data_IF_969573722265
#
_entry.id   IF_969573722265
#
_cell.length_a   1.000
_cell.length_b   1.000
_cell.length_c   1.000
_cell.angle_alpha   90.00
_cell.angle_beta   90.00
_cell.angle_gamma   90.00
#
_symmetry.space_group_name_H-M   'P 1'
#
loop_
_entity.id
_entity.type
_entity.pdbx_description
1 polymer ?
#
# COMPACT_ATOMS: atom_id res chain seq x y z
N UNK A 1 32.45 8.70 22.63
CA UNK A 1 32.14 7.40 22.42
C UNK A 1 30.05 7.10 22.15
N UNK A 2 29.70 7.07 20.82
CA UNK A 2 28.36 7.60 20.61
C UNK A 2 27.99 5.82 20.79
N UNK A 3 27.49 5.30 21.89
CA UNK A 3 26.42 4.24 21.74
C UNK A 3 25.20 4.47 21.56
N UNK A 4 24.98 3.93 19.90
CA UNK A 4 23.85 4.21 19.32
C UNK A 4 22.94 2.39 20.04
N UNK A 5 22.85 2.74 20.62
CA UNK A 5 21.89 1.40 21.07
C UNK A 5 20.63 1.30 20.14
N UNK A 6 20.62 1.06 19.24
CA UNK A 6 19.35 0.22 18.18
C UNK A 6 19.01 -0.82 18.78
N UNK A 7 18.05 -0.89 19.38
CA UNK A 7 17.41 -2.38 19.99
C UNK A 7 16.37 -2.89 18.34
N UNK A 8 16.88 -3.89 18.22
CA UNK A 8 16.67 -4.77 17.17
C UNK A 8 15.17 -5.49 17.58
N UNK A 9 14.37 -5.27 17.06
CA UNK A 9 13.25 -5.70 17.40
C UNK A 9 12.88 -7.29 16.66
N UNK A 10 12.82 -8.17 16.25
CA UNK A 10 12.24 -8.74 15.36
C UNK A 10 11.00 -9.99 15.63
N UNK A 11 10.16 -9.69 14.51
CA UNK A 11 8.88 -10.02 15.23
C UNK A 11 8.58 -10.94 13.99
N UNK A 12 8.37 -12.36 13.70
CA UNK A 12 8.03 -13.45 13.00
C UNK A 12 6.67 -14.02 13.40
N UNK A 13 5.54 -13.17 12.39
CA UNK A 13 4.08 -14.37 12.73
C UNK A 13 3.85 -14.97 11.48
N UNK A 14 3.68 -16.38 11.88
CA UNK A 14 3.08 -17.66 11.07
C UNK A 14 1.73 -18.09 11.28
N UNK A 15 0.20 -17.89 10.43
CA UNK A 15 -0.92 -17.94 10.43
C UNK A 15 -1.49 -18.73 9.83
N UNK A 16 -1.94 -19.75 9.80
CA UNK A 16 -2.59 -20.16 8.57
C UNK A 16 -4.11 -20.23 8.67
N UNK A 17 -4.99 -20.15 7.95
CA UNK A 17 -6.26 -19.66 7.62
C UNK A 17 -6.61 -20.73 7.13
N UNK A 18 -7.50 -21.70 7.76
CA UNK A 18 -8.38 -22.45 7.46
C UNK A 18 -9.65 -22.63 6.55
N UNK A 19 -9.92 -23.86 5.51
CA UNK A 19 -11.00 -23.44 4.71
C UNK A 19 -12.10 -22.69 5.19
N UNK A 20 -12.18 -21.99 4.63
CA UNK A 20 -13.92 -20.77 4.88
C UNK A 20 -14.18 -19.40 6.12
N UNK A 21 -12.71 -19.50 6.45
CA UNK A 21 -12.18 -18.49 7.64
C UNK A 21 -11.87 -17.26 7.50
N UNK A 22 -11.84 -16.27 8.20
CA UNK A 22 -12.04 -15.08 7.71
C UNK A 22 -11.03 -14.31 9.12
N UNK A 23 -9.80 -13.46 8.68
CA UNK A 23 -9.37 -12.97 9.31
C UNK A 23 -9.01 -11.17 9.09
N UNK A 24 -8.86 -10.40 10.16
CA UNK A 24 -8.73 -9.43 10.36
C UNK A 24 -7.71 -9.36 10.92
N UNK A 25 -7.02 -8.37 10.60
CA UNK A 25 -5.51 -8.03 10.94
C UNK A 25 -4.93 -6.42 10.88
N UNK A 26 -5.42 -5.63 12.33
CA UNK A 26 -4.65 -4.41 12.13
C UNK A 26 -2.73 -3.96 12.85
N UNK A 27 -2.34 -3.53 12.24
CA UNK A 27 -0.81 -3.31 12.78
C UNK A 27 -1.04 -1.67 12.70
N UNK A 28 -1.05 -1.41 14.00
CA UNK A 28 -1.02 0.15 14.29
C UNK A 28 0.23 0.17 15.28
N UNK A 29 1.51 0.85 14.19
CA UNK A 29 2.58 0.81 14.77
C UNK A 29 2.71 2.36 15.42
N UNK A 30 2.46 2.35 16.82
CA UNK A 30 2.85 3.74 17.47
C UNK A 30 4.31 3.69 18.72
N UNK A 31 4.94 3.72 18.02
CA UNK A 31 6.26 3.71 18.67
C UNK A 31 7.46 4.70 19.34
N UNK A 32 6.65 5.13 20.31
CA UNK A 32 7.30 6.67 20.82
C UNK A 32 9.01 6.98 20.96
N UNK A 33 9.80 5.28 20.90
CA UNK A 33 10.83 5.86 21.55
C UNK A 33 11.64 6.62 20.39
N UNK A 34 13.22 6.61 20.80
CA UNK A 34 14.14 7.52 20.20
C UNK A 34 14.46 6.95 18.88
N UNK A 35 14.67 6.07 18.40
CA UNK A 35 15.45 5.13 17.30
C UNK A 35 15.61 3.87 17.63
N UNK A 36 14.05 2.81 16.67
CA UNK A 36 14.18 1.76 16.93
C UNK A 36 14.64 1.13 15.05
N UNK A 37 14.98 -0.14 15.17
CA UNK A 37 15.01 -1.06 13.83
C UNK A 37 13.95 -1.54 14.22
N UNK A 38 12.72 -2.02 13.89
CA UNK A 38 11.91 -2.99 13.45
C UNK A 38 11.18 -3.74 12.38
N UNK A 39 11.90 -5.16 12.27
CA UNK A 39 12.07 -6.02 11.35
C UNK A 39 10.60 -7.30 11.92
N UNK A 40 9.89 -6.80 10.62
CA UNK A 40 8.67 -7.70 11.22
C UNK A 40 8.20 -8.77 9.78
N UNK A 41 7.86 -10.16 10.18
CA UNK A 41 7.36 -10.83 8.96
C UNK A 41 6.47 -11.43 9.47
N UNK A 42 5.47 -11.63 8.20
CA UNK A 42 4.16 -12.33 7.82
C UNK A 42 4.07 -13.36 6.92
N UNK A 43 3.98 -14.52 7.57
CA UNK A 43 3.43 -15.69 6.44
C UNK A 43 2.31 -15.66 7.27
N UNK A 44 1.73 -15.59 5.68
CA UNK A 44 0.18 -16.58 5.78
C UNK A 44 -0.48 -17.61 4.60
N UNK A 45 -1.05 -18.83 5.36
CA UNK A 45 -1.53 -19.63 4.15
C UNK A 45 -3.34 -19.73 4.61
N UNK A 46 -3.90 -19.31 3.25
CA UNK A 46 -4.99 -19.22 2.78
C UNK A 46 -5.55 -20.29 2.26
N UNK A 47 -6.36 -20.67 2.80
CA UNK A 47 -6.89 -22.23 2.40
C UNK A 47 -8.18 -21.89 1.39
N UNK A 48 -8.87 -22.61 1.23
CA UNK A 48 -9.99 -22.52 0.07
C UNK A 48 -10.99 -21.77 0.49
N UNK A 49 -11.45 -20.72 0.10
CA UNK A 49 -12.52 -19.46 0.19
C UNK A 49 -12.09 -18.42 1.90
N UNK A 50 -10.67 -19.42 2.02
CA UNK A 50 -10.36 -18.07 3.31
C UNK A 50 -10.37 -16.70 2.93
N UNK A 51 -10.56 -15.67 3.64
CA UNK A 51 -10.37 -13.98 3.15
C UNK A 51 -9.50 -13.48 4.37
N UNK A 52 -8.45 -12.95 4.23
CA UNK A 52 -7.00 -12.17 5.05
C UNK A 52 -8.15 -10.67 4.45
N UNK A 53 -8.16 -9.83 5.63
CA UNK A 53 -7.87 -8.14 5.44
C UNK A 53 -6.73 -7.75 6.30
N UNK A 54 -5.79 -7.52 5.85
CA UNK A 54 -4.48 -6.83 6.44
C UNK A 54 -4.41 -5.22 6.46
N UNK A 55 -4.78 -4.84 7.29
CA UNK A 55 -4.46 -3.14 7.49
C UNK A 55 -3.46 -2.78 8.46
N UNK A 56 -2.47 -2.71 7.63
CA UNK A 56 -0.66 -1.82 8.30
C UNK A 56 -0.82 -0.40 8.06
N UNK A 57 -1.11 0.46 9.66
CA UNK A 57 -0.98 1.64 9.90
C UNK A 57 0.36 2.43 10.36
N UNK A 58 0.99 2.71 10.01
CA UNK A 58 2.18 3.30 10.14
C UNK A 58 2.15 5.26 9.76
N UNK A 59 1.51 5.93 10.96
CA UNK A 59 0.87 7.13 11.12
C UNK A 59 1.80 8.26 12.08
N UNK A 60 2.14 7.74 13.36
CA UNK A 60 2.53 8.30 14.45
C UNK A 60 3.87 8.54 13.92
N UNK A 61 4.04 10.13 14.06
CA UNK A 61 5.35 10.32 13.74
C UNK A 61 6.82 10.48 15.13
N UNK A 62 7.68 9.45 13.94
CA UNK A 62 8.60 8.55 14.85
C UNK A 62 9.82 8.55 14.27
N UNK A 63 11.13 8.41 14.75
CA UNK A 63 12.54 8.28 14.17
C UNK A 63 12.95 6.71 13.85
N UNK A 64 11.93 5.85 13.81
CA UNK A 64 12.11 4.66 13.34
C UNK A 64 12.44 4.04 11.92
N UNK A 65 13.11 3.02 11.89
CA UNK A 65 13.40 2.05 10.68
C UNK A 65 12.81 0.84 10.70
N UNK A 66 11.53 1.00 9.73
CA UNK A 66 10.88 0.04 9.57
C UNK A 66 10.98 -0.97 8.32
N UNK A 67 11.02 -2.00 8.80
CA UNK A 67 10.97 -3.10 7.69
C UNK A 67 9.86 -4.15 7.95
N UNK A 68 8.99 -4.49 6.58
CA UNK A 68 8.07 -5.31 7.11
C UNK A 68 7.77 -6.30 5.82
N UNK A 69 8.04 -7.87 5.49
CA UNK A 69 7.84 -8.66 4.46
C UNK A 69 6.27 -9.38 5.72
N UNK A 70 5.60 -9.68 4.06
CA UNK A 70 4.52 -10.50 4.02
C UNK A 70 4.61 -10.93 2.87
N UNK A 71 4.82 -12.74 3.49
CA UNK A 71 4.17 -14.07 2.45
C UNK A 71 2.88 -14.50 2.39
N UNK A 72 2.03 -14.36 1.52
CA UNK A 72 0.33 -14.94 1.27
C UNK A 72 0.55 -15.50 -0.10
N UNK A 73 0.01 -17.19 0.63
CA UNK A 73 0.26 -18.30 0.06
C UNK A 73 -1.24 -18.73 -0.08
N UNK A 74 -1.94 -18.19 -1.27
CA UNK A 74 -3.75 -18.69 -1.44
C UNK A 74 -4.14 -19.97 -2.27
N UNK A 75 -4.79 -20.17 -1.78
CA UNK A 75 -5.46 -21.58 -2.39
C UNK A 75 -6.74 -21.25 -3.27
N UNK A 76 -7.27 -21.90 -3.45
CA UNK A 76 -8.72 -21.82 -4.36
C UNK A 76 -9.97 -20.65 -3.77
N UNK A 77 -10.60 -19.83 -4.62
CA UNK A 77 -11.59 -18.73 -4.10
C UNK A 77 -10.87 -17.94 -2.82
N UNK A 78 -9.57 -17.59 -2.63
CA UNK A 78 -8.84 -17.47 -1.04
C UNK A 78 -9.27 -15.68 -1.58
N UNK A 79 -9.14 -14.82 -0.77
CA UNK A 79 -9.21 -13.30 -1.06
C UNK A 79 -8.32 -12.83 0.01
N UNK A 80 -7.36 -12.05 -0.81
CA UNK A 80 -6.52 -11.41 0.59
C UNK A 80 -6.60 -9.64 -0.38
N UNK A 81 -6.74 -8.96 0.99
CA UNK A 81 -6.32 -7.40 0.82
C UNK A 81 -5.56 -6.96 1.55
N UNK A 82 -4.85 -6.15 1.42
CA UNK A 82 -3.68 -5.42 1.60
C UNK A 82 -3.85 -4.20 1.90
N UNK A 83 -4.24 -3.20 2.93
CA UNK A 83 -4.03 -1.85 2.94
C UNK A 83 -3.16 -0.82 3.70
N UNK A 84 -2.31 0.07 3.12
CA UNK A 84 -0.96 0.31 3.97
C UNK A 84 -1.08 1.63 4.35
N UNK A 85 -1.21 2.28 5.12
CA UNK A 85 -1.06 4.00 5.56
C UNK A 85 0.42 4.02 6.07
N UNK A 86 1.30 4.68 5.03
CA UNK A 86 2.51 5.00 5.75
C UNK A 86 2.96 6.51 5.63
N UNK A 87 3.44 6.89 6.66
CA UNK A 87 3.30 8.41 7.56
C UNK A 87 3.91 8.49 8.20
N UNK A 88 4.25 7.69 9.12
CA UNK A 88 5.01 7.83 10.68
C UNK A 88 6.59 7.68 10.64
N UNK A 89 6.97 6.89 10.49
CA UNK A 89 8.47 5.96 10.21
C UNK A 89 9.27 7.17 9.27
N UNK A 90 10.79 6.96 9.76
CA UNK A 90 11.87 8.11 9.04
C UNK A 90 11.65 7.15 8.07
N UNK A 91 12.18 5.93 7.93
CA UNK A 91 12.63 5.44 7.21
C UNK A 91 11.39 3.73 7.23
N UNK A 92 10.75 4.09 6.21
CA UNK A 92 9.71 2.28 5.95
C UNK A 92 9.93 1.71 5.07
N UNK A 93 9.88 0.31 4.99
CA UNK A 93 9.87 -0.70 3.47
C UNK A 93 8.45 -1.52 4.01
N UNK A 94 7.88 -1.96 3.02
CA UNK A 94 7.07 -2.51 3.25
C UNK A 94 6.71 -3.71 1.79
N UNK A 95 7.35 -5.02 2.10
CA UNK A 95 7.35 -5.86 1.28
C UNK A 95 6.19 -7.10 0.89
N UNK A 96 5.28 -7.29 0.15
CA UNK A 96 4.50 -8.13 -0.31
C UNK A 96 4.60 -8.91 -1.17
N UNK A 97 4.11 -10.35 -0.77
CA UNK A 97 4.58 -11.16 -2.02
C UNK A 97 3.47 -12.35 -1.65
N UNK A 98 2.53 -12.18 -3.17
CA UNK A 98 1.04 -13.11 -2.85
C UNK A 98 1.57 -14.21 -4.01
N UNK A 99 1.70 -15.08 -3.75
CA UNK A 99 1.50 -16.27 -4.69
C UNK A 99 -0.12 -17.29 -4.68
N UNK A 100 -0.67 -17.12 -6.28
CA UNK A 100 -2.33 -17.40 -6.12
C UNK A 100 -2.25 -19.00 -6.33
N UNK A 101 -1.90 -19.79 -5.88
CA UNK A 101 -1.68 -21.01 -5.84
C UNK A 101 -2.93 -21.87 -6.66
N UNK A 102 -4.21 -21.07 -6.34
CA UNK A 102 -5.50 -21.69 -6.02
C UNK A 102 -6.50 -21.65 -7.08
N UNK A 103 -7.28 -21.76 -8.09
CA UNK A 103 -8.31 -21.35 -9.06
C UNK A 103 -8.87 -20.28 -8.55
N UNK A 104 -9.02 -19.23 -8.77
CA UNK A 104 -10.13 -17.86 -8.76
C UNK A 104 -9.99 -17.37 -7.74
N UNK A 105 -8.06 -17.17 -6.80
CA UNK A 105 -7.94 -16.62 -6.07
C UNK A 105 -7.53 -15.22 -6.37
N UNK A 106 -8.02 -14.29 -5.64
CA UNK A 106 -7.40 -12.75 -5.87
C UNK A 106 -6.81 -12.02 -4.68
N UNK A 107 -5.91 -11.19 -5.03
CA UNK A 107 -5.20 -10.33 -4.25
C UNK A 107 -5.44 -8.77 -4.48
N UNK A 108 -5.61 -8.06 -3.44
CA UNK A 108 -5.52 -6.94 -3.47
C UNK A 108 -4.73 -6.06 -2.98
N UNK A 109 -3.50 -5.06 -3.03
CA UNK A 109 -3.01 -4.64 -2.29
C UNK A 109 -2.75 -2.75 -2.55
N UNK A 110 -3.76 -2.31 -1.68
CA UNK A 110 -3.96 -0.66 -1.70
C UNK A 110 -3.12 0.08 -0.83
N UNK A 111 -2.86 0.90 -0.68
CA UNK A 111 -1.18 1.92 -0.14
C UNK A 111 -1.61 3.59 -0.15
N UNK A 112 -1.23 4.46 0.66
CA UNK A 112 -1.11 5.46 0.86
C UNK A 112 0.24 6.08 1.12
N UNK A 113 0.85 6.55 0.58
CA UNK A 113 2.07 7.41 1.19
C UNK A 113 1.60 8.70 1.63
N UNK A 114 1.80 9.46 2.75
CA UNK A 114 2.06 10.52 2.78
C UNK A 114 2.77 11.04 3.77
N UNK A 115 3.39 11.62 3.13
CA UNK A 115 5.02 11.83 3.43
C UNK A 115 5.34 13.53 3.45
N UNK A 116 5.87 13.45 4.35
CA UNK A 116 6.58 14.65 4.55
C UNK A 116 8.26 14.97 5.21
N UNK A 117 8.85 16.17 5.23
CA UNK A 117 9.92 16.57 5.71
C UNK A 117 10.59 15.80 4.71
N UNK A 118 11.94 14.76 5.08
CA UNK A 118 13.03 14.31 4.75
C UNK A 118 12.59 12.50 4.27
N UNK A 119 11.43 12.44 5.17
CA UNK A 119 10.92 10.28 4.92
C UNK A 119 11.23 10.02 3.80
N UNK A 120 11.79 8.55 3.68
CA UNK A 120 11.99 8.09 2.56
C UNK A 120 10.98 6.32 3.01
N UNK A 121 9.76 6.07 2.26
CA UNK A 121 8.86 5.23 2.13
C UNK A 121 9.52 4.22 1.16
N UNK A 122 9.13 3.21 1.13
CA UNK A 122 8.71 1.72 0.36
C UNK A 122 7.77 0.80 -0.31
N UNK A 123 7.57 0.84 -0.78
CA UNK A 123 6.07 -0.50 -0.72
C UNK A 123 6.81 -1.38 -2.45
N UNK A 124 6.96 -2.65 -2.07
CA UNK A 124 7.15 -3.22 -2.89
C UNK A 124 6.21 -4.74 -2.83
N UNK A 125 5.78 -4.84 -4.12
CA UNK A 125 4.57 -5.79 -4.23
C UNK A 125 5.02 -7.06 -5.68
N UNK A 126 4.93 -8.09 -5.16
CA UNK A 126 4.66 -9.07 -6.06
C UNK A 126 3.97 -10.01 -6.32
N UNK A 127 3.28 -10.14 -7.08
CA UNK A 127 1.98 -10.63 -7.13
C UNK A 127 2.14 -12.39 -8.22
N UNK A 128 2.02 -13.25 -7.61
CA UNK A 128 2.75 -14.90 -8.53
C UNK A 128 1.23 -15.09 -9.07
N UNK A 129 0.36 -14.59 -10.43
CA UNK A 129 -0.40 -15.46 -10.90
C UNK A 129 -0.42 -17.01 -11.02
N UNK A 130 -0.20 -18.42 -10.40
CA UNK A 130 0.10 -19.53 -10.50
C UNK A 130 -0.62 -20.78 -11.24
N UNK A 131 -1.71 -20.35 -11.13
CA UNK A 131 -3.28 -21.08 -11.81
C UNK A 131 -4.05 -20.22 -13.04
N UNK A 132 -4.94 -20.95 -13.21
CA UNK A 132 -6.40 -19.66 -14.00
C UNK A 132 -7.04 -19.13 -13.28
N UNK A 133 -8.06 -18.01 -14.03
CA UNK A 133 -8.81 -17.29 -13.14
C UNK A 133 -8.53 -16.38 -11.96
N UNK A 134 -7.44 -15.74 -12.26
CA UNK A 134 -6.70 -15.70 -10.75
C UNK A 134 -7.12 -13.90 -11.21
N UNK A 135 -7.11 -13.39 -10.09
CA UNK A 135 -7.36 -11.44 -10.23
C UNK A 135 -6.35 -10.95 -9.11
N UNK A 136 -5.73 -9.69 -9.73
CA UNK A 136 -4.85 -9.07 -9.03
C UNK A 136 -5.61 -7.71 -9.18
N UNK A 137 -5.40 -6.93 -8.29
CA UNK A 137 -5.68 -5.43 -8.36
C UNK A 137 -4.86 -4.27 -7.32
N UNK A 138 -4.21 -3.74 -7.79
CA UNK A 138 -2.85 -2.73 -7.28
C UNK A 138 -3.47 -1.34 -7.27
N UNK A 139 -3.50 -0.61 -6.21
CA UNK A 139 -3.68 0.66 -5.90
C UNK A 139 -2.92 1.40 -4.80
N UNK A 140 -1.52 2.57 -5.36
CA UNK A 140 -0.51 3.03 -4.72
C UNK A 140 -0.81 4.58 -4.75
N UNK A 141 -1.27 5.61 -3.94
CA UNK A 141 -1.28 6.84 -3.99
C UNK A 141 -0.63 7.54 -3.19
N UNK A 142 0.55 8.38 -3.60
CA UNK A 142 1.38 9.72 -2.84
C UNK A 142 1.08 10.81 -2.94
N UNK A 143 0.85 11.22 -1.55
CA UNK A 143 1.28 12.34 -1.72
C UNK A 143 2.61 12.77 -0.93
N UNK A 144 4.14 13.31 -1.39
CA UNK A 144 4.79 13.77 -0.84
C UNK A 144 4.94 15.66 -1.03
N UNK A 145 5.40 16.07 -0.19
CA UNK A 145 6.07 17.00 0.83
C UNK A 145 7.29 17.38 1.29
N UNK A 146 8.05 18.86 1.07
CA UNK A 146 9.38 18.77 1.54
C UNK A 146 10.80 18.29 0.17
N UNK A 147 11.44 17.16 1.36
CA UNK A 147 12.44 16.18 0.28
C UNK A 147 11.94 15.39 0.86
N UNK A 148 11.21 14.52 1.16
CA UNK A 148 10.47 13.03 0.97
C UNK A 148 10.73 12.59 -0.30
N UNK A 149 10.68 11.22 0.40
CA UNK A 149 10.80 9.89 -1.42
C UNK A 149 9.82 9.18 -1.13
N UNK A 150 9.21 8.24 -2.19
CA UNK A 150 8.37 7.57 -1.87
C UNK A 150 8.71 6.32 -3.24
N UNK A 151 9.09 5.24 -3.01
CA UNK A 151 9.27 4.36 -3.81
C UNK A 151 8.19 2.81 -4.17
N UNK A 152 7.76 3.26 -5.04
CA UNK A 152 6.97 1.68 -5.60
C UNK A 152 7.40 1.06 -6.79
N UNK A 153 7.88 -0.59 -6.34
CA UNK A 153 7.76 -1.58 -7.01
C UNK A 153 6.43 -2.38 -7.11
N UNK A 154 6.01 -2.68 -8.34
CA UNK A 154 4.84 -3.63 -8.89
C UNK A 154 5.41 -4.35 -9.43
N UNK A 155 5.43 -5.86 -8.96
CA UNK A 155 5.61 -6.97 -10.27
C UNK A 155 3.97 -7.52 -10.42
N UNK A 156 3.63 -7.66 -11.38
CA UNK A 156 2.78 -9.27 -11.79
C UNK A 156 3.28 -10.24 -12.26
N UNK A 157 3.15 -11.60 -12.36
CA UNK A 157 4.39 -12.74 -12.78
C UNK A 157 2.84 -13.95 -13.10
N UNK A 158 2.72 -13.56 -14.50
CA UNK A 158 1.84 -14.67 -15.12
C UNK A 158 2.30 -15.85 -15.47
N UNK A 159 2.16 -17.05 -14.89
CA UNK A 159 2.51 -18.21 -14.82
C UNK A 159 2.20 -18.93 -16.69
N UNK A 160 2.59 -19.99 -17.44
CA UNK A 160 1.63 -20.00 -18.51
C UNK A 160 0.96 -20.71 -18.22
N UNK A 161 0.49 -21.68 -17.42
CA UNK A 161 -0.98 -22.12 -16.86
C UNK A 161 -1.39 -21.07 -16.39
N UNK A 162 -1.35 -19.93 -16.23
CA UNK A 162 -2.38 -19.14 -15.60
C UNK A 162 -3.51 -18.53 -16.76
N UNK A 163 -4.01 -18.62 -17.05
CA UNK A 163 -5.06 -18.47 -18.17
C UNK A 163 -6.03 -17.58 -18.02
N UNK A 164 -6.73 -16.65 -18.12
CA UNK A 164 -8.05 -15.52 -17.69
C UNK A 164 -7.36 -15.02 -16.32
N UNK A 165 -5.76 -14.37 -16.35
CA UNK A 165 -5.88 -13.90 -15.18
C UNK A 165 -5.95 -12.33 -15.50
N UNK A 166 -6.44 -11.85 -14.12
CA UNK A 166 -6.52 -10.15 -14.85
C UNK A 166 -6.35 -9.59 -13.88
N UNK A 167 -5.26 -9.38 -14.28
CA UNK A 167 -3.82 -8.44 -13.04
C UNK A 167 -3.66 -6.77 -13.58
N UNK A 168 -3.81 -5.98 -12.63
CA UNK A 168 -3.89 -4.72 -12.70
C UNK A 168 -3.23 -3.50 -11.98
N UNK A 169 -2.16 -2.96 -11.86
CA UNK A 169 -1.70 -1.93 -11.27
C UNK A 169 -1.32 -0.59 -11.41
N UNK A 170 -1.80 0.08 -10.55
CA UNK A 170 -1.47 1.62 -10.80
C UNK A 170 -0.96 2.58 -9.68
N UNK A 171 -0.33 3.53 -9.95
CA UNK A 171 -0.03 4.08 -9.26
C UNK A 171 0.40 5.22 -9.29
N UNK A 172 0.02 6.80 -8.36
CA UNK A 172 0.04 7.96 -8.99
C UNK A 172 0.39 9.00 -7.80
N UNK A 173 0.94 9.79 -8.20
CA UNK A 173 1.65 10.92 -7.23
C UNK A 173 1.59 12.16 -7.44
N UNK A 174 1.44 13.23 -6.13
CA UNK A 174 1.37 14.55 -6.22
C UNK A 174 2.87 14.73 -5.38
N UNK A 175 3.17 15.52 -6.19
CA UNK A 175 4.47 16.18 -5.71
C UNK A 175 3.75 17.94 -5.12
N UNK A 176 4.47 18.16 -3.92
CA UNK A 176 3.85 19.41 -3.99
C UNK A 176 5.30 20.47 -3.55
N UNK A 177 6.24 20.05 -3.43
CA UNK A 177 7.93 20.47 -3.61
C UNK A 177 8.26 19.75 -4.78
N UNK A 178 9.32 20.90 -5.08
CA UNK A 178 10.02 20.50 -6.33
C UNK A 178 11.71 19.46 -5.56
N UNK A 179 11.68 19.49 -4.23
CA UNK A 179 12.27 18.80 -3.88
C UNK A 179 12.10 17.23 -3.18
N UNK A 180 10.85 17.09 -3.47
CA UNK A 180 9.91 15.89 -3.56
C UNK A 180 10.25 14.52 -4.57
N UNK A 181 10.23 13.29 -4.43
CA UNK A 181 10.46 12.24 -5.21
C UNK A 181 9.74 11.37 -5.37
N UNK A 182 9.14 10.62 -6.47
CA UNK A 182 8.78 9.59 -6.63
C UNK A 182 8.98 8.67 -7.45
N UNK A 183 9.09 7.61 -7.01
CA UNK A 183 10.38 5.92 -8.12
C UNK A 183 9.08 5.17 -8.23
N UNK A 184 8.50 4.84 -9.76
CA UNK A 184 7.84 4.02 -9.65
C UNK A 184 8.27 3.25 -10.68
N UNK A 185 8.44 1.93 -10.53
CA UNK A 185 8.58 0.88 -11.12
C UNK A 185 7.92 -0.73 -11.18
N UNK A 186 6.80 -0.29 -12.44
CA UNK A 186 5.75 -1.19 -12.68
C UNK A 186 6.83 -2.30 -13.51
N UNK A 187 6.25 -3.80 -13.21
CA UNK A 187 6.91 -4.44 -14.48
C UNK A 187 5.88 -6.00 -14.03
N UNK A 188 5.76 -6.31 -15.32
CA UNK A 188 4.78 -6.98 -16.19
C UNK A 188 6.09 -8.28 -16.98
N UNK A 189 5.76 -9.62 -16.17
CA UNK A 189 6.24 -10.61 -16.59
C UNK A 189 5.29 -11.93 -16.87
N UNK A 190 4.70 -11.80 -18.30
CA UNK A 190 3.45 -12.46 -18.80
C UNK A 190 3.90 -14.11 -19.43
N UNK A 191 3.50 -15.10 -19.43
CA UNK A 191 3.80 -16.07 -20.05
C UNK A 191 2.54 -17.03 -20.67
N UNK A 192 1.44 -16.40 -20.20
CA UNK A 192 0.07 -16.89 -20.74
C UNK A 192 -0.19 -16.20 -21.92
N UNK A 193 -0.85 -16.85 -23.05
CA UNK A 193 -1.25 -15.88 -23.83
C UNK A 193 -2.92 -15.05 -23.57
N UNK A 194 -3.67 -15.90 -22.80
CA UNK A 194 -5.89 -15.19 -22.96
C UNK A 194 -5.42 -14.94 -21.32
N UNK A 195 -4.70 -13.28 -21.39
CA UNK A 195 -4.61 -12.61 -19.84
C UNK A 195 -5.34 -11.28 -20.20
N UNK A 196 -5.57 -10.51 -18.98
CA UNK A 196 -5.56 -8.79 -19.15
C UNK A 196 -5.10 -8.81 -18.02
N UNK A 197 -3.87 -7.70 -18.29
CA UNK A 197 -2.91 -7.18 -17.52
C UNK A 197 -2.10 -5.85 -18.03
N UNK A 198 -2.27 -5.09 -17.19
CA UNK A 198 -1.94 -3.52 -17.84
C UNK A 198 -1.42 -2.86 -16.40
N UNK A 199 -0.55 -2.28 -16.64
CA UNK A 199 0.05 -1.07 -15.68
C UNK A 199 -0.49 0.26 -16.06
N UNK A 200 -0.15 1.19 -14.69
CA UNK A 200 -0.16 2.84 -15.29
C UNK A 200 0.64 3.40 -14.04
N UNK A 201 1.37 4.76 -14.39
CA UNK A 201 2.06 5.44 -13.62
C UNK A 201 1.98 6.67 -13.69
N UNK A 202 1.51 7.11 -12.75
CA UNK A 202 1.70 9.14 -13.21
C UNK A 202 1.87 9.98 -11.69
N UNK A 203 3.11 10.81 -12.46
CA UNK A 203 3.45 11.54 -10.80
C UNK A 203 2.89 12.90 -11.44
N UNK A 204 3.10 14.10 -10.72
CA UNK A 204 2.55 15.90 -10.99
C UNK A 204 2.23 16.50 -9.93
N UNK A 205 2.28 17.74 -10.30
CA UNK A 205 2.32 18.86 -8.83
C UNK A 205 0.29 19.01 -8.49
N UNK A 206 0.10 19.64 -8.22
CA UNK A 206 -1.20 19.98 -8.02
C UNK A 206 -2.13 20.99 -9.14
N UNK A 207 -3.57 20.47 -9.42
CA UNK A 207 -3.21 21.28 -10.89
C UNK A 207 -3.61 22.82 -10.09
N UNK A 208 -3.11 24.01 -10.38
CA UNK A 208 -3.63 25.67 -10.43
C UNK A 208 -4.76 26.01 -10.76
N UNK A 209 -5.28 25.24 -11.88
CA UNK A 209 -6.24 25.67 -12.54
C UNK A 209 -7.98 25.54 -11.47
N UNK A 210 -7.52 24.10 -10.79
CA UNK A 210 -8.60 23.59 -9.69
C UNK A 210 -8.32 24.40 -8.66
N UNK A 211 -7.23 24.71 -8.18
CA UNK A 211 -6.70 25.66 -6.93
C UNK A 211 -7.68 26.81 -7.37
N UNK A 212 -7.17 27.91 -8.18
CA UNK A 212 -8.34 28.93 -8.53
C UNK A 212 -9.77 29.12 -8.89
N UNK A 213 -10.23 27.77 -9.44
CA UNK A 213 -11.70 27.35 -9.06
C UNK A 213 -12.05 27.71 -8.09
N UNK A 214 -11.51 26.89 -6.69
CA UNK A 214 -12.05 26.45 -5.34
C UNK A 214 -12.04 27.91 -4.98
N UNK A 215 -10.87 28.49 -4.77
CA UNK A 215 -10.67 29.90 -4.28
C UNK A 215 -11.79 30.87 -5.06
N UNK A 216 -11.80 30.80 -6.19
CA UNK A 216 -13.10 31.40 -6.95
C UNK A 216 -14.79 31.27 -6.09
N UNK A 217 -14.48 30.71 -5.57
CA UNK A 217 -15.93 29.55 -5.12
C UNK A 217 -15.76 30.62 -3.43
N UNK A 218 -14.72 30.59 -2.70
CA UNK A 218 -14.62 31.22 -1.56
C UNK A 218 -13.70 30.84 -0.59
N UNK A 219 -13.24 29.45 -0.98
CA UNK A 219 -12.03 28.39 -0.35
C UNK A 219 -10.53 29.17 -0.31
N UNK A 220 -10.33 29.47 1.03
CA UNK A 220 -9.04 30.01 0.79
C UNK A 220 -7.63 28.87 0.01
N UNK A 221 -6.48 29.36 -0.13
CA UNK A 221 -5.69 28.99 -1.12
C UNK A 221 -5.59 26.91 0.02
N UNK A 222 -5.33 26.88 0.91
CA UNK A 222 -5.04 26.13 2.60
C UNK A 222 -6.13 25.39 2.30
N UNK A 223 -6.93 25.41 2.25
CA UNK A 223 -8.43 24.52 1.84
C UNK A 223 -8.81 24.16 0.44
N UNK A 224 -8.70 24.72 -0.25
CA UNK A 224 -8.58 24.04 -2.10
C UNK A 224 -7.53 23.21 -2.04
N UNK A 225 -6.46 23.48 -1.32
CA UNK A 225 -4.79 22.74 -1.66
C UNK A 225 -5.37 21.26 -0.66
N UNK A 226 -5.80 21.20 0.37
CA UNK A 226 -6.38 19.84 1.55
C UNK A 226 -7.81 19.83 0.77
N UNK A 227 -8.31 19.74 -0.27
CA UNK A 227 -9.66 19.45 -0.71
C UNK A 227 -9.39 18.46 -1.86
N UNK A 228 -8.34 18.80 -2.42
CA UNK A 228 -7.79 18.76 -3.67
C UNK A 228 -6.53 17.07 -3.26
N UNK A 229 -5.87 17.51 -2.28
CA UNK A 229 -5.79 16.21 -1.60
C UNK A 229 -6.03 15.30 -1.55
N UNK A 230 -6.98 15.33 -0.39
CA UNK A 230 -8.30 14.64 0.30
C UNK A 230 -9.32 14.13 -0.83
N UNK A 231 -9.30 14.50 -2.03
CA UNK A 231 -10.31 13.97 -3.03
C UNK A 231 -9.44 12.81 -3.86
N UNK A 232 -7.76 13.17 -4.15
CA UNK A 232 -7.20 12.29 -5.06
C UNK A 232 -6.54 11.50 -3.47
N UNK A 233 -6.79 11.12 -2.40
CA UNK A 233 -6.58 9.87 -1.62
C UNK A 233 -7.64 8.97 -1.32
N UNK A 234 -8.89 9.87 -1.17
CA UNK A 234 -10.10 9.25 -0.94
C UNK A 234 -10.33 7.77 -1.88
N UNK A 235 -9.78 7.99 -3.32
CA UNK A 235 -10.01 7.10 -4.54
C UNK A 235 -9.58 5.62 -3.71
N UNK A 236 -8.46 5.55 -3.34
CA UNK A 236 -7.50 4.38 -2.71
C UNK A 236 -8.32 4.30 -1.50
N UNK A 237 -8.33 4.55 -0.29
CA UNK A 237 -9.37 4.38 0.52
C UNK A 237 -10.58 3.64 0.62
N UNK A 238 -11.40 4.42 -0.61
CA UNK A 238 -12.78 3.90 -0.98
C UNK A 238 -13.03 2.12 -1.25
N UNK A 239 -11.30 2.21 -1.45
CA UNK A 239 -10.98 0.41 -2.02
C UNK A 239 -11.01 -0.22 -0.60
N UNK A 240 -11.30 -0.06 0.66
CA UNK A 240 -11.60 -0.87 1.95
C UNK A 240 -12.72 -1.42 1.58
N UNK A 241 -12.98 -2.34 2.12
CA UNK A 241 -13.85 -3.33 1.71
C UNK A 241 -14.53 -3.15 3.71
N UNK A 242 -14.26 -2.64 4.71
CA UNK A 242 -14.65 -2.61 5.86
C UNK A 242 -14.80 -1.11 6.02
N UNK A 243 -16.03 -0.95 6.72
CA UNK A 243 -16.41 0.64 6.82
C UNK A 243 -15.68 1.09 8.58
N UNK A 244 -15.33 -0.01 9.43
CA UNK A 244 -14.68 1.09 10.95
C UNK A 244 -13.37 0.89 10.16
N UNK A 245 -12.80 0.07 9.57
CA UNK A 245 -11.30 0.76 9.35
C UNK A 245 -10.93 1.63 8.20
N UNK A 246 -11.92 1.81 6.77
CA UNK A 246 -12.03 3.24 6.05
C UNK A 246 -12.24 4.17 7.08
N UNK A 247 -13.38 4.49 8.00
CA UNK A 247 -13.69 5.60 8.72
C UNK A 247 -12.39 5.92 10.34
N UNK A 248 -11.74 4.72 10.33
CA UNK A 248 -10.33 4.81 11.07
C UNK A 248 -9.53 5.91 9.95
N UNK A 249 -9.37 5.14 8.96
CA UNK A 249 -7.69 5.71 7.76
C UNK A 249 -8.67 7.22 7.54
N UNK A 250 -9.90 7.47 7.19
CA UNK A 250 -10.38 8.83 6.51
C UNK A 250 -9.61 9.77 7.99
N UNK A 251 -9.92 9.79 9.24
CA UNK A 251 -9.74 10.12 10.26
C UNK A 251 -8.11 10.40 10.59
N UNK A 252 -7.34 9.57 10.02
CA UNK A 252 -6.32 9.62 10.33
C UNK A 252 -5.45 10.49 9.18
N UNK A 253 -5.87 10.30 8.02
CA UNK A 253 -5.18 11.19 6.99
C UNK A 253 -6.16 12.38 6.59
N UNK A 254 -7.15 13.14 7.44
CA UNK A 254 -7.32 13.99 7.64
C UNK A 254 -8.93 14.38 6.85
N UNK A 255 -9.07 13.69 6.11
CA UNK A 255 -10.42 13.38 5.51
C UNK A 255 -11.76 13.84 6.10
N UNK A 256 -12.12 14.64 6.16
CA UNK A 256 -13.58 15.13 6.92
C UNK A 256 -14.82 14.52 5.88
N UNK A 257 -16.19 13.96 6.63
CA UNK A 257 -16.92 13.70 6.11
C UNK A 257 -17.99 14.89 5.07
#
# INVERSE_FOLDING_TARGET
DLHLSLRRQRQMFIRDRDKDSSLRLIDLFNDTSEKNFLNIFYNFELKENAVLKNYKVDKFENKNIKYSFNNIDQDKNSISETFILSSGSNFSKNEINCNLNGIYASAFVNGVFSLNNDKHHEIRSIINHLTENTKSYQLIKSVLEGSSKAVYQGKIFVNSDAQKTDGYQLSKAILLNKESEFNAKPELEIYADDVKCSHGSASGSLNEDSIFYLMSRGLSYQQSRELLINGFLLDVVEKITDSEIKNLIKNMIGIKE
#
